data_IF_254209943083
#
_entry.id   IF_254209943083
#
_cell.length_a   1.000
_cell.length_b   1.000
_cell.length_c   1.000
_cell.angle_alpha   90.00
_cell.angle_beta   90.00
_cell.angle_gamma   90.00
#
_symmetry.space_group_name_H-M   'P 1'
#
loop_
_entity.id
_entity.type
_entity.pdbx_description
1 polymer ?
#
# COMPACT_ATOMS: atom_id res chain seq x y z
N UNK A 1 -19.80 -6.62 28.12
CA UNK A 1 -20.93 -6.76 26.58
C UNK A 1 -20.99 -4.97 25.99
N UNK A 2 -21.31 -4.27 26.79
CA UNK A 2 -21.10 -2.77 26.21
C UNK A 2 -19.61 -2.50 25.16
N UNK A 3 -19.04 -2.74 25.56
CA UNK A 3 -17.88 -2.15 24.86
C UNK A 3 -17.13 -3.01 23.56
N UNK A 4 -17.99 -4.16 23.25
CA UNK A 4 -17.29 -4.74 21.91
C UNK A 4 -18.61 -4.16 20.97
N UNK A 5 -19.63 -3.66 20.81
CA UNK A 5 -20.02 -3.25 20.02
C UNK A 5 -20.01 -2.06 19.33
N UNK A 6 -18.73 -1.02 20.25
CA UNK A 6 -18.46 0.06 20.02
C UNK A 6 -17.36 0.25 19.25
N UNK A 7 -17.58 1.09 17.66
CA UNK A 7 -16.39 0.91 16.78
C UNK A 7 -15.39 2.24 17.68
N UNK A 8 -14.19 1.43 17.95
CA UNK A 8 -13.01 1.82 18.02
C UNK A 8 -12.42 3.25 17.35
N UNK A 9 -12.72 4.07 16.90
CA UNK A 9 -12.22 5.26 16.20
C UNK A 9 -10.86 6.05 16.50
N UNK A 10 -10.34 5.69 17.57
CA UNK A 10 -8.99 6.16 18.04
C UNK A 10 -8.06 4.75 17.06
N UNK A 11 -8.17 3.72 17.42
CA UNK A 11 -7.82 2.20 16.31
C UNK A 11 -7.79 2.43 15.31
N UNK A 12 -9.27 2.55 14.59
CA UNK A 12 -9.25 2.80 13.16
C UNK A 12 -8.39 3.92 12.63
N UNK A 13 -8.34 5.22 13.22
CA UNK A 13 -7.74 5.96 12.58
C UNK A 13 -5.92 5.94 12.89
N UNK A 14 -5.24 5.13 13.84
CA UNK A 14 -4.22 5.08 14.39
C UNK A 14 -3.38 3.83 13.10
N UNK A 15 -4.52 2.78 13.11
CA UNK A 15 -4.37 2.04 11.73
C UNK A 15 -4.09 2.50 10.43
N UNK A 16 -5.38 3.39 9.96
CA UNK A 16 -4.87 3.79 9.11
C UNK A 16 -4.24 5.01 8.57
N UNK A 17 -3.35 5.54 9.56
CA UNK A 17 -2.41 6.47 9.55
C UNK A 17 -1.32 5.42 9.07
N UNK A 18 -0.96 4.50 9.99
CA UNK A 18 0.53 3.61 9.95
C UNK A 18 0.40 3.04 8.13
N UNK A 19 -0.92 2.52 8.00
CA UNK A 19 -1.49 2.24 6.58
C UNK A 19 -0.66 3.18 5.59
N UNK A 20 -0.93 4.38 5.47
CA UNK A 20 -0.93 5.80 4.83
C UNK A 20 0.93 5.59 4.93
N UNK A 21 1.22 5.62 6.17
CA UNK A 21 3.10 5.40 6.19
C UNK A 21 3.70 4.50 5.36
N UNK A 22 2.47 3.39 5.73
CA UNK A 22 3.70 1.85 4.98
C UNK A 22 3.54 2.06 3.52
N UNK A 23 2.40 2.31 2.80
CA UNK A 23 2.04 2.96 1.20
C UNK A 23 3.08 4.29 0.91
N UNK A 24 3.36 4.96 1.64
CA UNK A 24 3.49 6.03 1.06
C UNK A 24 5.37 5.69 0.71
N UNK A 25 5.67 4.60 1.73
CA UNK A 25 7.05 3.81 1.20
C UNK A 25 7.10 2.97 0.05
N UNK A 26 6.30 2.24 0.09
CA UNK A 26 6.00 1.15 -0.92
C UNK A 26 5.82 2.00 -2.58
N UNK A 27 5.34 3.56 -2.22
CA UNK A 27 4.96 4.30 -3.11
C UNK A 27 6.29 4.87 -3.90
N UNK A 28 7.13 4.93 -3.17
CA UNK A 28 8.57 5.53 -3.29
C UNK A 28 9.30 4.76 -3.98
N UNK A 29 9.31 3.62 -4.37
CA UNK A 29 10.35 2.31 -5.22
C UNK A 29 9.59 2.86 -6.81
N UNK A 30 8.09 3.25 -7.00
CA UNK A 30 8.61 3.10 -8.43
C UNK A 30 8.35 4.63 -9.26
N UNK A 31 8.08 5.44 -7.94
CA UNK A 31 8.51 6.97 -8.02
C UNK A 31 10.25 7.36 -8.19
N UNK A 32 11.20 6.50 -7.95
CA UNK A 32 12.58 6.56 -8.55
C UNK A 32 13.04 5.73 -9.22
N UNK A 33 12.42 5.04 -9.96
CA UNK A 33 12.48 4.11 -11.03
C UNK A 33 13.22 5.38 -12.27
N UNK A 34 12.93 6.32 -12.71
CA UNK A 34 14.05 6.98 -13.57
C UNK A 34 15.08 7.13 -13.38
N UNK A 35 15.00 7.63 -12.02
CA UNK A 35 16.42 8.14 -11.18
C UNK A 35 17.21 6.59 -10.90
N UNK A 36 16.98 5.67 -10.70
CA UNK A 36 17.72 4.41 -10.61
C UNK A 36 18.19 3.75 -11.94
N UNK A 37 17.01 3.85 -12.73
CA UNK A 37 17.28 3.84 -14.20
C UNK A 37 18.68 4.75 -14.89
N UNK A 38 18.69 6.02 -14.71
CA UNK A 38 19.60 6.79 -15.11
C UNK A 38 21.52 6.69 -14.49
N UNK A 39 21.03 6.27 -13.21
CA UNK A 39 22.04 6.17 -12.34
C UNK A 39 22.84 4.78 -12.42
N UNK A 40 22.26 3.67 -12.51
CA UNK A 40 22.54 2.79 -12.89
C UNK A 40 22.47 2.08 -14.23
N UNK A 41 22.32 2.91 -15.24
CA UNK A 41 21.96 2.44 -16.31
C UNK A 41 20.88 1.20 -17.12
N UNK A 42 20.04 1.19 -16.08
CA UNK A 42 18.91 -0.33 -15.61
C UNK A 42 18.34 0.06 -17.24
N UNK A 43 17.97 -1.18 -17.79
CA UNK A 43 17.18 -2.08 -19.14
C UNK A 43 16.03 -1.48 -17.98
N UNK A 44 14.02 -1.43 -19.34
CA UNK A 44 13.28 -1.55 -18.30
C UNK A 44 12.60 -2.83 -18.36
N UNK A 45 13.74 -3.81 -18.41
CA UNK A 45 13.34 -5.56 -17.95
C UNK A 45 14.00 -5.31 -16.55
N UNK A 46 14.74 -4.70 -16.62
CA UNK A 46 15.55 -4.81 -14.85
C UNK A 46 14.51 -3.72 -14.14
N UNK A 47 13.84 -2.59 -14.43
CA UNK A 47 13.32 -2.06 -13.65
C UNK A 47 12.25 -2.93 -13.14
N UNK A 48 11.27 -3.65 -14.49
CA UNK A 48 10.45 -4.60 -14.20
C UNK A 48 10.80 -5.66 -13.03
N UNK A 49 11.51 -6.14 -12.98
CA UNK A 49 12.23 -6.79 -12.06
C UNK A 49 12.27 -6.40 -10.89
N UNK A 50 12.49 -5.06 -10.89
CA UNK A 50 12.61 -4.68 -9.23
C UNK A 50 11.27 -4.58 -8.98
N UNK A 51 10.06 -4.21 -9.86
CA UNK A 51 8.83 -4.48 -9.18
C UNK A 51 8.16 -5.74 -8.95
N UNK A 52 8.84 -6.48 -9.57
CA UNK A 52 8.35 -8.36 -9.57
C UNK A 52 9.06 -8.72 -8.10
N UNK A 53 9.91 -8.42 -7.58
CA UNK A 53 10.80 -8.68 -6.90
C UNK A 53 9.95 -8.64 -5.21
N UNK A 54 10.04 -7.07 -5.38
CA UNK A 54 9.05 -6.71 -4.42
C UNK A 54 7.43 -6.57 -4.16
N UNK A 55 6.87 -7.33 -5.22
CA UNK A 55 5.48 -7.32 -5.45
C UNK A 55 4.87 -9.15 -4.82
N UNK A 56 6.63 -10.11 -5.66
CA UNK A 56 6.48 -11.44 -5.25
C UNK A 56 6.65 -11.10 -3.68
N UNK A 57 7.76 -10.76 -2.94
CA UNK A 57 7.84 -10.92 -1.55
C UNK A 57 6.74 -10.23 -0.76
N UNK A 58 5.89 -9.12 -1.25
CA UNK A 58 5.14 -8.42 -0.53
C UNK A 58 3.54 -9.81 -0.93
N UNK A 59 3.54 -10.37 -1.94
CA UNK A 59 2.46 -11.07 -1.94
C UNK A 59 2.19 -12.48 -1.62
N UNK A 60 3.12 -13.23 -2.03
CA UNK A 60 3.36 -14.76 -1.78
C UNK A 60 3.23 -15.23 0.05
N UNK A 61 4.23 -13.86 0.83
CA UNK A 61 4.10 -14.40 2.06
C UNK A 61 3.12 -13.97 2.97
N UNK A 62 2.25 -13.05 2.17
CA UNK A 62 0.74 -12.79 2.82
C UNK A 62 0.18 -14.08 3.65
N UNK A 63 -0.41 -15.11 2.80
CA UNK A 63 -1.01 -16.06 2.80
C UNK A 63 -0.64 -16.91 4.13
N UNK A 64 0.72 -17.26 4.11
CA UNK A 64 1.49 -17.99 5.00
C UNK A 64 1.55 -17.19 6.25
N UNK A 65 2.25 -15.81 6.29
CA UNK A 65 1.75 -15.03 7.40
C UNK A 65 0.13 -14.99 8.32
N UNK A 66 -0.81 -14.85 7.13
CA UNK A 66 -2.05 -14.87 7.27
C UNK A 66 -2.13 -16.35 8.10
N UNK A 67 -2.15 -17.28 7.67
CA UNK A 67 -2.64 -18.56 8.31
C UNK A 67 -1.68 -18.46 9.28
N UNK A 68 -0.16 -18.52 9.60
CA UNK A 68 0.33 -18.49 10.95
C UNK A 68 -0.19 -17.79 11.96
N UNK A 69 -0.72 -16.33 11.66
CA UNK A 69 -1.10 -15.82 12.89
C UNK A 69 -2.40 -15.91 13.22
N UNK A 70 -3.44 -16.11 11.84
CA UNK A 70 -4.62 -16.74 12.49
C UNK A 70 -4.56 -18.04 14.23
N UNK A 71 -3.55 -18.80 13.61
CA UNK A 71 -3.41 -20.24 14.44
C UNK A 71 -2.55 -19.29 15.94
N UNK A 72 -1.89 -18.71 15.83
CA UNK A 72 -0.75 -17.64 16.65
C UNK A 72 -0.70 -16.20 16.77
N UNK A 73 -1.66 -15.97 17.18
CA UNK A 73 -2.18 -14.39 17.34
C UNK A 73 -0.49 -14.00 17.88
N UNK A 74 -0.14 -12.70 16.93
CA UNK A 74 1.16 -12.06 17.26
C UNK A 74 1.00 -10.32 17.47
N UNK A 75 0.58 -10.04 18.48
CA UNK A 75 0.40 -8.46 18.92
C UNK A 75 1.05 -7.87 17.80
N UNK A 76 2.19 -8.02 17.98
CA UNK A 76 3.33 -6.81 17.45
C UNK A 76 3.63 -7.40 16.04
N UNK A 77 3.28 -8.45 15.72
CA UNK A 77 3.92 -8.56 14.08
C UNK A 77 3.99 -7.82 13.20
N UNK A 78 2.65 -6.44 13.52
CA UNK A 78 3.56 -5.97 12.43
C UNK A 78 4.32 -4.47 12.46
N UNK A 79 4.46 -4.38 13.99
CA UNK A 79 6.14 -3.65 14.35
C UNK A 79 6.95 -4.28 13.71
N UNK A 80 7.38 -5.55 13.55
CA UNK A 80 8.26 -6.41 13.19
C UNK A 80 8.22 -5.63 11.60
N UNK A 81 7.49 -6.29 11.05
CA UNK A 81 7.00 -5.80 9.64
C UNK A 81 7.43 -4.57 9.47
N UNK A 82 6.89 -3.69 9.91
CA UNK A 82 7.46 -2.15 9.61
C UNK A 82 9.01 -2.21 9.67
N UNK A 83 9.62 -2.75 10.57
CA UNK A 83 11.12 -3.04 11.08
C UNK A 83 11.95 -3.48 9.55
N UNK A 84 11.02 -4.30 9.07
CA UNK A 84 11.76 -4.91 7.47
C UNK A 84 11.25 -3.66 6.53
N UNK A 85 10.90 -2.86 6.17
CA UNK A 85 10.28 -2.03 5.91
C UNK A 85 11.22 -0.78 5.95
N UNK A 86 11.76 -0.57 7.24
CA UNK A 86 12.36 0.77 7.66
C UNK A 86 13.79 0.05 6.90
N UNK A 87 14.65 -1.16 7.22
CA UNK A 87 15.82 -1.42 6.81
C UNK A 87 15.71 -1.67 5.45
N UNK A 88 14.68 -2.08 4.62
CA UNK A 88 14.80 -2.07 3.14
C UNK A 88 14.73 -0.54 2.91
N UNK A 89 14.26 0.08 3.29
CA UNK A 89 14.42 2.06 2.64
C UNK A 89 15.75 2.44 3.20
N UNK A 90 16.48 2.05 4.37
CA UNK A 90 17.12 2.11 4.89
C UNK A 90 18.73 1.71 3.78
N UNK A 91 18.42 0.24 3.31
CA UNK A 91 19.51 -0.09 2.53
C UNK A 91 19.19 0.14 1.18
N UNK A 92 18.27 0.68 0.15
CA UNK A 92 17.72 1.26 -0.88
C UNK A 92 18.65 2.76 -0.70
N UNK A 93 18.64 3.24 0.39
CA UNK A 93 18.97 4.80 -0.07
C UNK A 93 20.68 4.38 0.23
N UNK A 94 21.13 3.10 0.41
CA UNK A 94 22.58 3.13 0.52
C UNK A 94 23.01 1.98 -0.69
N UNK A 95 22.11 1.86 -1.43
CA UNK A 95 22.75 0.77 -2.33
C UNK A 95 23.06 0.98 -3.90
N UNK A 96 24.12 0.48 -3.77
CA UNK A 96 25.48 0.85 -4.90
C UNK A 96 25.44 0.40 -5.88
N UNK A 97 24.48 -1.12 -6.49
CA UNK A 97 24.63 -1.62 -7.71
C UNK A 97 23.05 -2.33 -7.46
N UNK A 98 22.42 -2.99 -8.69
CA UNK A 98 21.75 -3.95 -9.06
C UNK A 98 20.89 -4.68 -7.91
N UNK A 99 21.79 -5.61 -7.34
CA UNK A 99 21.91 -6.75 -6.78
C UNK A 99 21.19 -5.76 -4.89
N UNK A 100 21.96 -4.78 -4.51
CA UNK A 100 21.57 -4.62 -3.41
C UNK A 100 20.05 -3.26 -3.74
N UNK A 101 20.12 -3.18 -4.47
CA UNK A 101 18.69 -2.51 -4.54
C UNK A 101 17.44 -3.71 -5.05
N UNK A 102 17.84 -5.24 -5.53
CA UNK A 102 16.42 -6.08 -5.72
C UNK A 102 16.16 -6.76 -3.97
N UNK A 103 17.48 -6.58 -3.12
CA UNK A 103 17.45 -6.78 -1.62
C UNK A 103 17.17 -5.93 -0.91
N UNK A 104 17.05 -5.22 -0.97
CA UNK A 104 16.14 -3.84 -0.78
C UNK A 104 14.93 -3.66 -0.59
N UNK A 105 14.39 -4.00 -1.94
CA UNK A 105 12.79 -4.04 -2.44
C UNK A 105 12.55 -5.27 -1.78
N UNK A 106 12.94 -6.59 -1.85
CA UNK A 106 12.36 -7.38 -1.18
C UNK A 106 12.41 -7.57 0.24
N UNK A 107 13.32 -6.94 0.87
CA UNK A 107 13.77 -6.34 1.97
C UNK A 107 11.85 -5.65 2.64
N UNK A 108 11.45 -4.51 1.91
CA UNK A 108 10.36 -3.68 2.55
C UNK A 108 8.84 -4.65 1.57
N UNK A 109 8.98 -5.26 0.97
CA UNK A 109 8.38 -6.26 0.17
C UNK A 109 7.86 -7.32 1.66
N UNK A 110 8.95 -8.06 2.08
CA UNK A 110 8.59 -9.18 3.22
C UNK A 110 8.17 -8.40 4.41
N UNK A 111 8.44 -7.06 5.00
CA UNK A 111 7.42 -5.72 5.50
C UNK A 111 6.28 -5.66 5.55
N UNK A 112 5.95 -5.45 4.18
CA UNK A 112 4.51 -5.08 3.69
C UNK A 112 3.62 -6.55 3.62
N UNK A 113 4.56 -7.71 3.41
CA UNK A 113 3.42 -9.17 3.97
C UNK A 113 3.27 -9.28 4.90
N UNK A 114 3.80 -8.85 6.06
CA UNK A 114 3.26 -9.49 7.60
C UNK A 114 2.53 -8.06 7.77
N UNK A 115 2.50 -6.57 7.41
CA UNK A 115 1.91 -5.63 7.77
C UNK A 115 -0.27 -6.17 7.34
N UNK A 116 0.00 -5.65 5.78
CA UNK A 116 -1.47 -6.22 5.79
C UNK A 116 -2.78 -6.75 5.94
N UNK A 117 -1.82 -8.38 5.91
CA UNK A 117 -3.32 -8.94 6.57
C UNK A 117 -3.72 -9.06 8.12
N UNK A 118 -2.24 -8.28 8.75
CA UNK A 118 -3.03 -7.98 10.12
C UNK A 118 -3.21 -6.95 10.56
N UNK A 119 -2.76 -5.71 9.61
CA UNK A 119 -3.40 -4.20 9.15
C UNK A 119 -5.01 -4.45 8.95
N UNK A 120 -5.52 -5.19 8.42
CA UNK A 120 -6.74 -5.62 7.87
C UNK A 120 -7.83 -6.06 8.87
N UNK A 121 -7.03 -6.87 9.44
CA UNK A 121 -7.63 -7.58 10.91
C UNK A 121 -8.05 -6.92 12.17
N UNK A 122 -6.94 -5.65 12.59
CA UNK A 122 -7.08 -4.64 13.52
C UNK A 122 -7.97 -3.50 13.09
N UNK A 123 -8.45 -3.30 11.60
CA UNK A 123 -8.87 -2.53 11.34
C UNK A 123 -10.68 -3.36 11.62
N UNK A 124 -10.84 -4.91 11.25
CA UNK A 124 -11.66 -5.49 11.41
C UNK A 124 -12.22 -5.53 12.76
N UNK A 125 -11.90 -5.66 13.99
CA UNK A 125 -11.70 -6.12 15.07
C UNK A 125 -11.76 -4.85 15.90
N UNK A 126 -11.45 -3.36 15.42
CA UNK A 126 -12.04 -2.10 16.08
C UNK A 126 -13.43 -2.15 15.54
N UNK A 127 -14.41 -2.36 14.32
CA UNK A 127 -15.05 -1.99 13.34
C UNK A 127 -16.21 -1.82 14.31
N UNK A 128 -16.42 -2.78 15.47
CA UNK A 128 -17.75 -2.11 16.53
C UNK A 128 -18.76 -2.85 15.76
N UNK A 129 -18.70 -3.65 14.61
CA UNK A 129 -20.12 -3.74 13.61
C UNK A 129 -19.87 -3.08 11.86
N UNK A 130 -19.54 -1.94 12.34
CA UNK A 130 -19.39 -1.62 11.00
C UNK A 130 -18.21 -1.58 10.00
N UNK A 131 -17.68 -2.83 9.67
CA UNK A 131 -16.53 -3.51 8.76
C UNK A 131 -16.72 -2.95 7.57
N UNK A 132 -17.76 -2.35 6.66
CA UNK A 132 -17.43 -1.80 5.23
C UNK A 132 -16.91 -0.72 5.86
N UNK A 133 -17.45 0.47 6.90
CA UNK A 133 -16.71 1.58 7.24
C UNK A 133 -15.48 1.83 7.85
N UNK A 134 -15.13 0.56 8.10
CA UNK A 134 -13.52 0.73 8.91
C UNK A 134 -12.46 0.24 7.94
N UNK A 135 -12.82 -0.71 7.09
CA UNK A 135 -11.93 -0.85 5.93
C UNK A 135 -11.90 0.16 4.52
N UNK A 136 -13.00 1.06 4.53
CA UNK A 136 -12.79 2.46 4.18
C UNK A 136 -12.10 2.73 4.65
N UNK A 137 -12.17 3.51 5.68
CA UNK A 137 -10.91 4.10 6.42
C UNK A 137 -9.67 3.75 6.28
N UNK A 138 -9.14 2.77 6.41
CA UNK A 138 -8.01 1.76 6.42
C UNK A 138 -7.77 1.95 5.27
N UNK A 139 -8.29 1.70 4.09
CA UNK A 139 -7.69 1.85 2.72
C UNK A 139 -7.53 3.13 1.84
N UNK A 140 -8.50 4.15 2.79
CA UNK A 140 -8.61 5.31 2.16
C UNK A 140 -6.61 5.44 3.09
N UNK A 141 -6.12 5.33 4.20
CA UNK A 141 -4.90 5.81 4.80
C UNK A 141 -3.35 5.24 3.42
N UNK A 142 -4.02 3.51 3.20
CA UNK A 142 -2.97 3.32 2.11
C UNK A 142 -3.07 4.13 0.94
N UNK A 143 -4.11 4.54 0.11
CA UNK A 143 -4.39 5.36 -1.36
C UNK A 143 -3.07 6.66 -0.49
N UNK A 144 -4.13 7.51 0.09
CA UNK A 144 -3.41 8.45 0.52
C UNK A 144 -1.53 8.20 0.45
N UNK A 145 -1.53 7.37 1.48
CA UNK A 145 0.21 7.23 1.50
C UNK A 145 0.88 7.09 0.11
N UNK A 146 0.41 6.40 -0.29
CA UNK A 146 1.05 5.87 -2.26
C UNK A 146 0.83 7.33 -2.81
N UNK A 147 -0.59 8.22 -2.92
CA UNK A 147 -0.61 9.30 -3.53
C UNK A 147 0.48 10.14 -3.10
N UNK A 148 0.77 10.86 -2.22
CA UNK A 148 1.89 11.62 -1.37
C UNK A 148 3.36 11.23 -1.93
N UNK A 149 3.26 9.85 -1.91
CA UNK A 149 4.75 9.19 -2.48
C UNK A 149 5.87 10.22 -3.37
N UNK A 150 4.80 10.49 -4.68
CA UNK A 150 5.60 11.40 -5.77
C UNK A 150 5.74 12.50 -5.10
N UNK A 151 5.14 13.08 -4.43
CA UNK A 151 5.48 14.52 -3.87
C UNK A 151 6.53 14.37 -2.88
N UNK A 152 6.50 13.45 -1.87
CA UNK A 152 7.28 13.53 -1.19
C UNK A 152 8.86 13.10 -1.45
N UNK A 153 9.10 12.10 -2.94
CA UNK A 153 10.28 12.22 -3.72
C UNK A 153 10.96 13.41 -3.68
N UNK A 154 9.76 14.46 -4.79
CA UNK A 154 10.09 15.83 -5.06
C UNK A 154 10.81 16.70 -4.16
N UNK A 155 10.23 16.26 -2.77
CA UNK A 155 10.40 17.14 -1.72
C UNK A 155 12.12 17.18 -1.03
N UNK A 156 11.99 15.54 -1.01
CA UNK A 156 13.66 15.34 -0.16
C UNK A 156 14.33 14.57 -1.37
N UNK A 157 14.38 13.96 -2.30
CA UNK A 157 15.31 13.47 -3.59
C UNK A 157 15.62 14.06 -4.43
N UNK A 158 14.89 15.39 -5.13
CA UNK A 158 15.23 16.15 -5.96
C UNK A 158 15.90 17.87 -5.83
N UNK A 159 16.72 17.93 -6.24
CA UNK A 159 17.30 19.26 -5.89
C UNK A 159 17.64 20.20 -7.20
N UNK A 160 17.55 21.33 -7.55
CA UNK A 160 17.63 22.34 -8.49
C UNK A 160 19.00 23.26 -8.10
N UNK A 161 19.84 22.66 -9.20
CA UNK A 161 21.03 23.66 -9.47
C UNK A 161 21.21 24.59 -10.70
N UNK A 162 21.79 25.38 -10.80
CA UNK A 162 22.10 26.24 -11.60
C UNK A 162 23.64 25.71 -11.65
N UNK A 163 23.39 25.21 -13.17
CA UNK A 163 25.07 24.97 -14.22
C UNK A 163 25.50 25.46 -15.40
N UNK A 164 26.10 26.50 -15.87
CA UNK A 164 26.48 26.93 -16.99
C UNK A 164 25.32 27.91 -16.86
N UNK A 165 24.31 28.76 -15.93
CA UNK A 165 23.13 29.25 -16.37
C UNK A 165 22.16 28.95 -16.69
N UNK A 166 21.77 26.90 -16.88
CA UNK A 166 20.73 25.77 -16.98
C UNK A 166 20.49 25.47 -15.83
N UNK A 167 18.76 25.34 -15.36
CA UNK A 167 18.38 24.80 -14.22
C UNK A 167 18.93 23.52 -14.68
N UNK A 168 20.02 22.65 -13.87
CA UNK A 168 19.73 21.06 -13.78
C UNK A 168 19.25 20.76 -12.77
N UNK A 169 18.08 19.75 -12.96
CA UNK A 169 18.00 18.94 -12.01
C UNK A 169 18.78 18.15 -11.39
N UNK A 170 19.01 17.47 -10.20
CA UNK A 170 19.65 16.62 -9.19
C UNK A 170 19.19 15.98 -8.20
N UNK A 171 19.14 14.32 -8.73
CA UNK A 171 18.26 13.54 -7.51
C UNK A 171 19.47 12.91 -6.70
N UNK A 172 19.03 12.90 -5.39
CA UNK A 172 20.00 12.16 -4.15
C UNK A 172 19.58 11.04 -3.72
N UNK A 173 19.67 9.14 -4.48
CA UNK A 173 19.02 8.58 -3.54
C UNK A 173 19.70 8.16 -2.23
N UNK A 174 20.56 8.57 -1.33
CA UNK A 174 21.12 8.98 -0.15
C UNK A 174 19.68 9.21 0.56
N UNK A 175 18.53 10.67 0.26
CA UNK A 175 18.12 10.67 0.87
C UNK A 175 16.74 10.16 0.83
N UNK A 176 16.62 9.20 0.60
CA UNK A 176 15.72 8.33 0.51
C UNK A 176 15.55 7.44 2.29
N UNK A 177 16.78 7.76 2.79
CA UNK A 177 16.40 7.75 4.16
C UNK A 177 15.64 7.93 4.60
N UNK A 178 15.61 9.35 4.66
CA UNK A 178 14.57 10.30 5.53
C UNK A 178 13.30 9.51 5.47
N UNK A 179 12.88 8.55 4.41
CA UNK A 179 11.45 7.76 4.54
C UNK A 179 11.39 6.68 5.91
N UNK A 180 12.79 6.29 6.11
CA UNK A 180 12.98 5.19 7.48
C UNK A 180 12.41 6.08 8.60
N UNK A 181 12.31 7.47 8.35
CA UNK A 181 12.04 8.23 9.87
C UNK A 181 10.04 8.21 10.00
N UNK A 182 9.40 8.25 8.42
CA UNK A 182 8.14 7.38 8.42
C UNK A 182 7.45 6.40 9.00
N UNK A 183 8.64 5.12 8.85
CA UNK A 183 8.99 3.95 9.16
C UNK A 183 8.75 3.92 10.97
N UNK A 184 10.15 4.67 11.13
CA UNK A 184 9.74 4.68 12.76
C UNK A 184 8.65 5.25 13.25
N UNK A 185 8.41 5.83 12.76
CA UNK A 185 7.25 6.66 13.17
C UNK A 185 5.93 5.98 13.29
N UNK A 186 5.85 5.33 12.19
CA UNK A 186 4.75 4.04 12.15
C UNK A 186 5.22 2.98 13.04
N UNK A 187 6.05 2.77 13.49
CA UNK A 187 5.94 1.53 14.39
C UNK A 187 5.63 1.68 15.74
N UNK A 188 5.93 3.43 15.96
CA UNK A 188 5.38 4.01 17.39
C UNK A 188 3.75 3.83 17.53
N UNK A 189 3.12 3.99 16.30
CA UNK A 189 1.62 3.86 16.22
C UNK A 189 1.41 2.29 16.53
N UNK A 190 1.91 1.78 15.52
CA UNK A 190 1.82 -0.26 15.89
C UNK A 190 2.03 -0.65 17.18
N UNK A 191 3.17 0.21 17.66
CA UNK A 191 3.27 -0.37 19.20
C UNK A 191 2.15 0.17 20.01
N UNK A 192 1.84 1.05 19.60
CA UNK A 192 0.06 1.38 20.74
C UNK A 192 -0.92 0.50 20.28
N UNK A 193 -0.95 0.08 18.71
CA UNK A 193 -2.19 -0.75 18.29
C UNK A 193 -2.18 -2.27 18.97
N UNK A 194 -0.45 -2.92 18.93
CA UNK A 194 -0.34 -3.80 19.21
C UNK A 194 -0.37 -3.91 21.17
N UNK A 195 -0.48 -2.85 22.06
CA UNK A 195 -0.45 -3.33 22.85
C UNK A 195 -2.01 -3.29 23.20
N UNK A 196 -3.17 -2.58 22.62
CA UNK A 196 -4.66 -2.76 22.60
C UNK A 196 -4.55 -4.08 22.09
N UNK A 197 -4.12 -4.51 21.07
CA UNK A 197 -4.82 -5.92 20.63
C UNK A 197 -4.36 -7.37 21.51
N UNK A 198 -2.95 -6.95 22.27
CA UNK A 198 -3.00 -7.94 23.11
C UNK A 198 -3.74 -7.94 24.22
N UNK A 199 -4.21 -6.87 24.88
CA UNK A 199 -5.27 -6.73 26.05
C UNK A 199 -6.69 -7.57 25.39
N UNK A 200 -6.97 -6.88 24.00
CA UNK A 200 -8.33 -7.32 23.42
C UNK A 200 -8.01 -9.18 23.14
N UNK A 201 -6.77 -9.63 23.09
CA UNK A 201 -6.74 -10.76 22.68
C UNK A 201 -7.00 -11.72 24.02
N UNK A 202 -6.31 -11.48 25.26
CA UNK A 202 -6.78 -12.15 26.36
C UNK A 202 -8.24 -11.81 27.16
N UNK A 203 -8.81 -10.62 26.70
CA UNK A 203 -10.06 -11.15 26.84
C UNK A 203 -11.47 -11.71 26.25
N UNK A 204 -10.81 -11.75 24.73
CA UNK A 204 -11.66 -12.88 23.77
C UNK A 204 -10.99 -14.38 24.14
N UNK A 205 -10.22 -14.78 24.87
CA UNK A 205 -9.68 -16.22 25.31
C UNK A 205 -10.53 -16.68 26.46
N UNK A 206 -10.99 -15.57 27.45
CA UNK A 206 -12.18 -15.97 28.50
C UNK A 206 -13.54 -16.37 27.61
N UNK A 207 -14.09 -15.96 26.48
CA UNK A 207 -15.19 -15.73 25.94
C UNK A 207 -15.32 -17.51 25.19
N UNK A 208 -16.72 -17.90 24.98
CA UNK A 208 -16.68 -19.27 24.46
C UNK A 208 -16.80 -18.51 22.57
N UNK A 209 -16.16 -19.54 21.48
CA UNK A 209 -16.18 -19.57 20.35
C UNK A 209 -17.66 -19.35 19.80
N UNK A 210 -18.44 -18.25 18.52
CA UNK A 210 -19.56 -18.44 18.26
C UNK A 210 -19.11 -18.58 17.57
N UNK A 211 -20.63 -19.55 17.05
CA UNK A 211 -20.64 -20.45 15.49
C UNK A 211 -21.03 -19.63 14.55
N UNK A 212 -19.45 -20.07 13.43
CA UNK A 212 -19.78 -19.20 11.83
C UNK A 212 -20.95 -19.77 11.59
N UNK A 213 -21.61 -18.95 11.19
CA UNK A 213 -23.35 -19.04 10.24
C UNK A 213 -22.65 -18.78 9.18
N UNK A 214 -22.76 -20.31 8.40
CA UNK A 214 -21.98 -20.31 7.15
C UNK A 214 -23.14 -19.91 6.08
N UNK A 215 -22.75 -19.38 5.02
CA UNK A 215 -24.39 -18.77 4.47
C UNK A 215 -24.22 -20.70 3.52
N UNK A 216 -25.73 -19.97 2.97
CA UNK A 216 -26.42 -20.67 2.46
C UNK A 216 -26.64 -21.31 0.55
N UNK A 217 -24.98 -21.52 0.43
CA UNK A 217 -24.52 -21.42 -1.26
C UNK A 217 -23.75 -22.43 -1.50
N UNK A 218 -24.07 -23.16 -2.53
CA UNK A 218 -23.17 -24.66 -2.86
C UNK A 218 -21.86 -24.12 -3.34
N UNK A 219 -21.10 -24.94 -3.07
CA UNK A 219 -19.69 -24.94 -2.95
C UNK A 219 -19.25 -24.51 -5.09
N UNK A 220 -20.37 -24.78 -6.07
CA UNK A 220 -19.72 -24.38 -7.14
C UNK A 220 -20.08 -23.29 -7.08
N UNK A 221 -21.20 -22.01 -6.25
CA UNK A 221 -21.59 -21.27 -6.64
C UNK A 221 -20.02 -20.17 -5.63
N UNK A 222 -20.15 -20.56 -4.91
CA UNK A 222 -18.90 -19.72 -3.91
C UNK A 222 -17.61 -20.08 -4.53
N UNK A 223 -17.23 -20.82 -5.38
CA UNK A 223 -16.08 -20.98 -6.62
C UNK A 223 -16.29 -20.27 -7.35
N UNK A 224 -17.34 -19.92 -8.59
CA UNK A 224 -17.58 -19.37 -9.70
C UNK A 224 -17.48 -17.83 -8.96
N UNK A 225 -17.86 -17.43 -7.88
CA UNK A 225 -17.93 -15.94 -7.04
C UNK A 225 -16.56 -15.27 -7.05
N UNK A 226 -15.89 -17.12 -6.42
CA UNK A 226 -14.48 -16.41 -5.81
C UNK A 226 -13.18 -15.97 -7.31
N UNK A 227 -13.76 -16.94 -8.26
CA UNK A 227 -13.41 -16.65 -9.84
C UNK A 227 -13.29 -15.46 -9.91
N UNK A 228 -14.69 -14.99 -9.96
CA UNK A 228 -15.24 -13.82 -11.01
C UNK A 228 -14.41 -12.45 -9.71
N UNK A 229 -14.49 -12.48 -9.03
CA UNK A 229 -13.98 -11.45 -7.59
C UNK A 229 -12.69 -11.59 -8.17
N UNK A 230 -11.90 -12.58 -8.42
CA UNK A 230 -10.24 -12.58 -8.47
C UNK A 230 -9.85 -11.79 -9.57
N UNK A 231 -10.76 -12.27 -10.87
CA UNK A 231 -10.68 -11.76 -12.26
C UNK A 231 -10.99 -10.34 -12.69
N UNK A 232 -11.79 -9.97 -11.59
CA UNK A 232 -12.52 -8.19 -11.52
C UNK A 232 -10.81 -7.47 -10.57
N UNK A 233 -10.78 -7.72 -9.51
CA UNK A 233 -9.30 -7.79 -8.70
C UNK A 233 -8.53 -7.66 -9.41
N UNK A 234 -7.99 -8.66 -10.42
CA UNK A 234 -6.75 -8.99 -11.10
C UNK A 234 -6.72 -7.64 -12.18
N UNK A 235 -7.44 -7.59 -13.06
CA UNK A 235 -7.74 -6.83 -14.25
C UNK A 235 -7.81 -5.15 -13.64
N UNK A 236 -8.34 -4.63 -12.52
CA UNK A 236 -8.32 -3.19 -11.91
C UNK A 236 -6.91 -2.94 -11.17
N UNK A 237 -6.21 -4.12 -11.01
CA UNK A 237 -4.98 -4.08 -10.27
C UNK A 237 -3.76 -3.59 -11.30
N UNK A 238 -4.25 -4.85 -12.58
CA UNK A 238 -2.85 -4.84 -13.65
C UNK A 238 -2.85 -3.21 -14.38
N UNK A 239 -3.58 -3.20 -14.86
CA UNK A 239 -4.07 -1.51 -15.04
C UNK A 239 -3.38 -0.38 -14.30
N UNK A 240 -3.94 -0.48 -12.38
CA UNK A 240 -3.40 0.42 -12.10
C UNK A 240 -1.48 -0.01 -11.61
N UNK A 241 -1.18 -0.87 -11.73
CA UNK A 241 -0.14 -1.40 -11.57
C UNK A 241 0.88 -0.87 -12.77
N UNK A 242 0.30 -0.58 -14.11
CA UNK A 242 1.20 -0.32 -15.26
C UNK A 242 1.28 1.26 -14.94
N UNK A 243 0.08 2.21 -14.77
CA UNK A 243 0.61 3.39 -14.07
C UNK A 243 1.17 3.42 -13.26
N UNK A 244 1.32 2.89 -12.02
CA UNK A 244 2.02 3.82 -11.04
C UNK A 244 3.38 3.05 -11.45
N UNK A 245 3.79 2.35 -12.24
CA UNK A 245 5.05 1.66 -12.58
C UNK A 245 6.02 2.48 -13.62
N UNK A 246 4.74 3.10 -15.05
CA UNK A 246 5.86 3.18 -16.12
C UNK A 246 5.24 4.42 -16.77
N UNK A 247 4.22 5.51 -15.52
CA UNK A 247 3.85 6.49 -16.34
C UNK A 247 4.43 7.50 -16.21
N UNK A 248 5.57 7.84 -15.28
CA UNK A 248 7.11 8.67 -15.16
C UNK A 248 7.54 8.43 -16.94
N UNK A 249 8.10 7.25 -16.71
CA UNK A 249 8.69 6.61 -18.50
C UNK A 249 8.11 7.34 -19.40
N UNK A 250 6.87 6.75 -19.85
CA UNK A 250 6.20 7.74 -20.49
C UNK A 250 5.80 8.97 -20.86
N UNK A 251 5.32 9.67 -19.42
CA UNK A 251 5.51 11.02 -19.62
C UNK A 251 6.65 11.48 -20.00
N UNK A 252 7.91 11.21 -19.32
CA UNK A 252 9.39 11.56 -19.64
C UNK A 252 9.59 11.35 -21.62
N UNK A 253 9.16 10.43 -21.95
CA UNK A 253 9.78 10.08 -23.08
C UNK A 253 9.06 11.10 -24.38
N UNK A 254 6.95 10.66 -24.13
CA UNK A 254 6.62 10.85 -25.29
C UNK A 254 6.14 12.65 -25.30
N UNK A 255 6.28 13.47 -23.69
CA UNK A 255 5.94 14.55 -23.71
C UNK A 255 7.85 15.83 -23.09
N UNK A 256 8.54 15.05 -22.84
CA UNK A 256 9.61 15.93 -22.43
C UNK A 256 9.41 16.50 -21.02
N UNK A 257 8.57 16.01 -20.21
CA UNK A 257 8.62 16.28 -19.00
C UNK A 257 10.37 16.09 -18.11
N UNK A 258 10.35 17.07 -17.16
CA UNK A 258 10.91 16.38 -15.87
C UNK A 258 10.74 16.25 -14.57
N UNK A 259 11.78 14.99 -14.16
CA UNK A 259 11.25 14.04 -13.16
C UNK A 259 9.92 14.30 -12.36
N UNK A 260 10.30 16.24 -11.96
CA UNK A 260 9.65 16.75 -10.97
C UNK A 260 8.03 16.60 -11.31
N UNK A 261 8.05 16.85 -12.79
CA UNK A 261 6.45 17.58 -13.64
C UNK A 261 6.42 16.21 -13.82
N UNK A 262 6.84 15.36 -13.80
CA UNK A 262 6.24 13.36 -14.20
C UNK A 262 5.70 12.98 -12.96
N UNK A 263 6.47 12.99 -11.85
CA UNK A 263 5.90 13.04 -10.36
C UNK A 263 4.69 13.79 -9.82
N UNK A 264 4.61 15.32 -10.39
CA UNK A 264 3.50 15.60 -9.99
C UNK A 264 2.29 15.25 -11.07
N UNK A 265 2.07 14.47 -12.04
CA UNK A 265 1.20 14.71 -12.84
C UNK A 265 0.61 12.71 -12.25
N UNK A 266 1.41 11.96 -11.80
CA UNK A 266 1.22 10.74 -11.22
C UNK A 266 0.93 11.02 -9.86
N UNK A 267 0.86 11.72 -9.24
CA UNK A 267 0.52 12.47 -7.50
C UNK A 267 -1.17 12.74 -7.87
N UNK A 268 -0.99 13.58 -9.08
CA UNK A 268 -2.55 14.07 -9.40
C UNK A 268 -3.90 12.58 -9.69
N UNK A 269 -2.75 11.52 -10.25
CA UNK A 269 -3.38 10.11 -10.95
C UNK A 269 -4.13 9.55 -9.53
N UNK A 270 -3.12 9.26 -8.36
CA UNK A 270 -3.14 8.80 -7.63
C UNK A 270 -4.17 9.45 -6.65
N UNK A 271 -3.83 10.68 -6.25
CA UNK A 271 -5.17 11.49 -5.37
C UNK A 271 -6.51 11.54 -6.20
N UNK A 272 -6.33 11.26 -7.72
CA UNK A 272 -7.61 10.92 -8.16
C UNK A 272 -8.50 9.89 -7.49
N UNK A 273 -7.46 8.75 -7.64
CA UNK A 273 -7.95 7.51 -7.05
C UNK A 273 -7.90 7.12 -5.91
N UNK A 274 -7.77 8.24 -5.26
CA UNK A 274 -7.65 7.94 -3.61
C UNK A 274 -8.87 8.58 -3.22
N UNK A 275 -9.41 9.56 -3.64
CA UNK A 275 -10.83 10.06 -4.26
C UNK A 275 -11.96 9.60 -4.50
N UNK A 276 -11.52 8.76 -5.45
CA UNK A 276 -12.62 7.99 -6.25
C UNK A 276 -12.89 7.01 -5.09
N UNK A 277 -11.93 6.18 -4.18
CA UNK A 277 -12.28 4.95 -3.41
C UNK A 277 -13.26 5.45 -2.33
N UNK A 278 -12.67 7.00 -1.68
CA UNK A 278 -13.82 7.54 -0.78
C UNK A 278 -15.48 7.78 -1.21
N UNK A 279 -15.45 8.32 -2.37
CA UNK A 279 -16.45 8.65 -2.72
C UNK A 279 -17.04 7.27 -3.48
N UNK A 280 -16.82 6.06 -3.85
CA UNK A 280 -17.41 5.06 -4.25
C UNK A 280 -17.68 4.06 -2.98
N UNK A 281 -16.85 4.43 -1.79
CA UNK A 281 -17.26 3.88 -0.87
C UNK A 281 -18.49 4.35 0.09
N UNK A 282 -18.83 5.85 0.13
CA UNK A 282 -19.92 6.60 0.68
C UNK A 282 -21.21 6.44 -0.61
N UNK A 283 -20.86 6.39 -1.52
CA UNK A 283 -21.99 5.72 -2.65
C UNK A 283 -22.28 4.60 -2.75
N UNK A 284 -20.99 3.79 -2.53
CA UNK A 284 -21.99 2.21 -2.82
C UNK A 284 -22.81 1.86 -1.61
N UNK A 285 -22.40 2.52 -0.34
CA UNK A 285 -23.93 1.99 0.77
C UNK A 285 -25.13 2.80 0.20
N UNK A 286 -25.18 3.45 -0.43
CA UNK A 286 -26.57 3.80 -0.76
C UNK A 286 -26.76 3.53 -1.85
N UNK A 287 -26.47 3.63 -3.26
CA UNK A 287 -26.74 2.80 -4.60
C UNK A 287 -26.61 1.38 -4.70
N UNK A 288 -25.72 0.92 -4.18
CA UNK A 288 -25.68 -0.63 -4.09
C UNK A 288 -24.12 -1.00 -4.42
N UNK A 289 -23.55 -2.10 -4.09
CA UNK A 289 -22.07 -2.20 -4.09
C UNK A 289 -22.09 -2.52 -6.07
N UNK A 290 -22.86 -3.12 -6.54
CA UNK A 290 -22.86 -3.87 -7.72
C UNK A 290 -22.99 -2.59 -9.09
N UNK A 291 -24.08 -1.80 -8.53
CA UNK A 291 -23.38 -0.34 -9.75
C UNK A 291 -22.57 0.35 -9.83
N UNK A 292 -21.50 0.76 -8.39
CA UNK A 292 -20.43 1.08 -7.91
C UNK A 292 -19.49 0.20 -8.96
N UNK A 293 -19.55 -0.92 -8.72
CA UNK A 293 -18.57 -2.05 -9.44
C UNK A 293 -18.30 -1.42 -11.02
N UNK A 294 -19.79 -1.83 -11.61
CA UNK A 294 -19.92 -1.22 -12.92
C UNK A 294 -19.85 -0.01 -13.32
N UNK A 295 -19.82 0.95 -12.33
CA UNK A 295 -19.74 2.53 -12.84
C UNK A 295 -18.29 2.64 -12.78
N UNK A 296 -16.89 1.79 -11.99
CA UNK A 296 -16.28 2.35 -11.90
C UNK A 296 -14.98 1.60 -13.19
N UNK A 297 -15.95 0.58 -13.88
CA UNK A 297 -15.29 -0.16 -14.93
C UNK A 297 -15.29 0.30 -16.12
N UNK A 298 -16.92 0.38 -16.56
CA UNK A 298 -17.25 0.94 -17.78
C UNK A 298 -16.86 2.49 -17.70
N UNK A 299 -16.89 3.64 -16.20
CA UNK A 299 -16.56 4.66 -16.42
C UNK A 299 -15.12 5.12 -16.63
N UNK A 300 -14.24 3.94 -16.32
CA UNK A 300 -12.65 4.13 -16.51
C UNK A 300 -12.00 3.62 -18.33
N UNK A 301 -13.20 2.80 -18.70
CA UNK A 301 -12.83 1.98 -20.35
C UNK A 301 -12.59 3.24 -21.25
N UNK A 302 -13.65 4.27 -21.53
CA UNK A 302 -13.01 5.65 -22.42
C UNK A 302 -11.89 6.53 -22.16
N UNK A 303 -11.40 6.41 -20.75
CA UNK A 303 -10.19 7.19 -20.84
C UNK A 303 -8.78 5.95 -20.46
N UNK A 304 -8.90 4.83 -20.50
CA UNK A 304 -7.63 4.11 -20.61
C UNK A 304 -7.70 3.39 -22.56
N UNK A 305 -8.58 3.58 -23.24
CA UNK A 305 -8.33 3.41 -24.32
C UNK A 305 -7.84 4.73 -25.46
#
# INVERSE_FOLDING_TARGET
MERENKTQYRILILIALAHGLNDLIQGMIPSIYPTLQAKYALTMTQVGLITFCYQLSASILQPLVGHYTDKHPQPYSQVLGMGFTTLGAIFLSMASNYSSILLSVVLIGVGSSVFHPEASRVAFLASGGKRSFAQAIFQLGGNLGTAFAPLLVILLVFSKKIVDGTLVEEAHQEQLVWFALFSIFAMGLLAVIGKWRSILLKLLKEKPKKAIVQPNLSRAQIRNSMIILMLLVFSKNFYTAAINNYFQFYTIEKFGFSNEQAQLYLFYFLGAVASGTLIGGFFGDKVGRKFIIWFSILGTAPFAL
#
